data_IF_652947706213
#
_entry.id   IF_652947706213
#
_cell.length_a   1.000
_cell.length_b   1.000
_cell.length_c   1.000
_cell.angle_alpha   90.00
_cell.angle_beta   90.00
_cell.angle_gamma   90.00
#
_symmetry.space_group_name_H-M   'P 1'
#
loop_
_entity.id
_entity.type
_entity.pdbx_description
1 polymer ?
#
# COMPACT_ATOMS: atom_id res chain seq x y z
N UNK A 1 7.01 -11.93 -14.60
CA UNK A 1 7.29 -12.41 -13.30
C UNK A 1 6.68 -11.54 -12.37
N UNK A 2 5.83 -12.15 -10.79
CA UNK A 2 5.07 -10.94 -9.48
C UNK A 2 6.48 -9.99 -9.12
N UNK A 3 5.93 -9.15 -8.65
CA UNK A 3 7.47 -8.27 -7.99
C UNK A 3 7.28 -8.51 -6.56
N UNK A 4 5.76 -8.89 -5.82
CA UNK A 4 5.29 -9.02 -4.67
C UNK A 4 5.36 -10.39 -4.43
N UNK A 5 5.79 -11.46 -3.98
CA UNK A 5 4.80 -13.00 -3.36
C UNK A 5 4.60 -12.75 -1.92
N UNK A 6 3.18 -13.35 -1.70
CA UNK A 6 3.26 -13.37 -0.51
C UNK A 6 3.74 -14.53 0.32
N UNK A 7 4.42 -13.81 2.04
CA UNK A 7 5.13 -14.93 1.97
C UNK A 7 4.97 -14.24 3.75
N UNK A 8 5.85 -14.73 4.49
CA UNK A 8 5.07 -14.71 6.51
C UNK A 8 5.27 -13.09 6.83
N UNK A 9 6.30 -12.83 5.86
CA UNK A 9 6.49 -11.54 5.62
C UNK A 9 5.40 -9.75 5.60
N UNK A 10 4.73 -10.50 5.49
CA UNK A 10 3.31 -10.28 4.68
C UNK A 10 2.51 -9.94 6.14
N UNK A 11 2.53 -10.42 7.06
CA UNK A 11 1.24 -11.34 7.77
C UNK A 11 1.39 -10.16 9.04
N UNK A 12 0.72 -9.66 9.42
CA UNK A 12 0.48 -8.83 11.04
C UNK A 12 0.01 -9.58 12.15
N UNK A 13 -0.71 -10.85 11.75
CA UNK A 13 -1.39 -11.27 12.20
C UNK A 13 -2.83 -10.92 13.25
N UNK A 14 -3.61 -10.02 11.80
CA UNK A 14 -4.91 -9.09 12.36
C UNK A 14 -5.73 -9.89 10.77
N UNK A 15 -6.34 -10.37 11.17
CA UNK A 15 -7.09 -11.85 10.07
C UNK A 15 -7.35 -10.52 8.59
N UNK A 16 -8.30 -9.28 9.20
CA UNK A 16 -9.03 -8.15 8.34
C UNK A 16 -7.67 -7.88 7.64
N UNK A 17 -6.19 -7.26 8.54
CA UNK A 17 -5.63 -6.98 7.54
C UNK A 17 -4.68 -7.28 6.72
N UNK A 18 -4.36 -8.61 7.17
CA UNK A 18 -3.82 -10.07 6.48
C UNK A 18 -4.98 -9.77 5.02
N UNK A 19 -6.22 -10.05 4.83
CA UNK A 19 -6.70 -10.08 3.78
C UNK A 19 -6.56 -8.78 2.85
N UNK A 20 -6.61 -7.76 3.47
CA UNK A 20 -6.69 -6.31 2.65
C UNK A 20 -4.78 -6.43 2.09
N UNK A 21 -3.75 -6.43 2.90
CA UNK A 21 -2.54 -6.72 2.17
C UNK A 21 -2.50 -7.90 1.11
N UNK A 22 -2.72 -9.00 1.07
CA UNK A 22 -3.13 -9.68 0.25
C UNK A 22 -3.65 -8.68 -1.67
N UNK A 23 -4.96 -8.50 -1.16
CA UNK A 23 -5.26 -7.32 -2.38
C UNK A 23 -4.67 -6.37 -2.91
N UNK A 24 -4.17 -5.76 -1.96
CA UNK A 24 -3.33 -4.37 -1.99
C UNK A 24 -1.93 -5.27 -3.07
N UNK A 25 -1.13 -6.07 -2.24
CA UNK A 25 -0.25 -6.99 -3.26
C UNK A 25 -0.64 -6.83 -4.75
N UNK A 26 -2.08 -7.71 -5.02
CA UNK A 26 -2.40 -8.02 -5.89
C UNK A 26 -2.55 -6.98 -7.16
N UNK A 27 -3.25 -5.93 -6.63
CA UNK A 27 -3.43 -4.43 -7.36
C UNK A 27 -2.15 -3.95 -7.86
N UNK A 28 -0.39 -4.06 -6.57
CA UNK A 28 0.38 -3.19 -6.87
C UNK A 28 1.18 -4.47 -8.28
N UNK A 29 1.16 -5.63 -8.40
CA UNK A 29 1.48 -6.68 -9.33
C UNK A 29 0.79 -6.10 -10.15
N UNK A 30 -0.25 -5.92 -10.43
CA UNK A 30 -1.06 -5.46 -11.86
C UNK A 30 -0.42 -4.01 -12.46
N UNK A 31 -0.76 -3.30 -11.34
CA UNK A 31 -0.15 -1.54 -12.01
C UNK A 31 1.68 -1.93 -12.67
N UNK A 32 2.42 -2.66 -11.70
CA UNK A 32 3.93 -2.86 -12.45
C UNK A 32 3.38 -3.99 -13.99
N UNK A 33 2.49 -4.50 -14.09
CA UNK A 33 2.47 -5.62 -15.41
C UNK A 33 1.89 -4.56 -16.08
N UNK A 34 1.54 -3.59 -16.12
CA UNK A 34 0.41 -2.74 -17.27
C UNK A 34 2.14 -1.74 -17.40
N UNK A 35 2.78 -1.06 -16.45
CA UNK A 35 3.98 -0.28 -16.75
C UNK A 35 4.85 -1.03 -17.01
N UNK A 36 5.12 -2.15 -17.34
CA UNK A 36 6.52 -2.98 -17.90
C UNK A 36 5.94 -3.21 -19.50
N UNK A 37 4.79 -3.40 -19.63
CA UNK A 37 4.65 -3.89 -21.26
C UNK A 37 4.09 -2.90 -21.90
N UNK A 38 3.93 -1.64 -21.42
CA UNK A 38 3.95 -0.45 -22.41
C UNK A 38 2.19 -0.02 -22.37
N UNK A 39 1.55 -0.49 -21.20
CA UNK A 39 0.17 -0.12 -21.48
C UNK A 39 0.10 1.11 -21.47
N UNK A 40 -1.35 1.47 -22.20
CA UNK A 40 -2.15 2.91 -22.48
C UNK A 40 -2.68 3.52 -21.56
N UNK A 41 -2.06 4.75 -21.23
CA UNK A 41 -1.99 5.67 -20.56
C UNK A 41 -3.27 5.88 -19.46
N UNK A 42 -4.59 5.83 -20.42
CA UNK A 42 -5.95 5.63 -20.13
C UNK A 42 -6.42 4.36 -19.00
N UNK A 43 -5.58 2.98 -19.51
CA UNK A 43 -5.64 1.93 -18.72
C UNK A 43 -4.45 2.08 -17.68
N UNK A 44 -3.46 3.10 -17.80
CA UNK A 44 -2.69 3.28 -16.50
C UNK A 44 -3.01 3.92 -15.18
N UNK A 45 -3.92 5.00 -16.01
CA UNK A 45 -4.32 6.04 -14.93
C UNK A 45 -5.87 5.53 -14.13
N UNK A 46 -5.81 4.43 -15.05
CA UNK A 46 -7.80 3.94 -13.86
C UNK A 46 -6.75 2.77 -13.00
N UNK A 47 -5.94 2.33 -13.26
CA UNK A 47 -4.94 1.42 -12.48
C UNK A 47 -4.64 2.13 -11.11
N UNK A 48 -4.44 3.30 -11.59
CA UNK A 48 -3.29 3.86 -10.37
C UNK A 48 -4.86 4.80 -9.80
N UNK A 49 -6.05 4.76 -10.21
CA UNK A 49 -6.92 5.15 -9.56
C UNK A 49 -7.34 3.89 -8.24
N UNK A 50 -7.18 3.18 -9.21
CA UNK A 50 -8.16 1.77 -8.56
C UNK A 50 -6.92 1.75 -7.10
N UNK A 51 -5.91 1.49 -7.43
CA UNK A 51 -4.72 1.52 -6.51
C UNK A 51 -4.84 2.12 -4.82
N UNK A 52 -5.05 3.44 -5.69
CA UNK A 52 -5.20 4.80 -4.85
C UNK A 52 -6.90 4.77 -3.91
N UNK A 53 -7.56 3.95 -4.15
CA UNK A 53 -9.32 3.76 -3.81
C UNK A 53 -9.03 3.01 -2.63
N UNK A 54 -8.20 1.62 -3.20
CA UNK A 54 -8.02 0.57 -2.57
C UNK A 54 -7.25 0.67 -1.07
N UNK A 55 -6.04 1.33 -1.08
CA UNK A 55 -5.08 1.68 -0.68
C UNK A 55 -5.74 2.77 0.59
N UNK A 56 -6.33 3.69 0.19
CA UNK A 56 -7.04 4.57 1.03
C UNK A 56 -8.10 3.72 1.89
N UNK A 57 -8.86 2.95 1.61
CA UNK A 57 -9.95 2.43 2.51
C UNK A 57 -8.77 1.42 3.12
N UNK A 58 -8.06 0.72 3.00
CA UNK A 58 -7.21 -0.04 3.93
C UNK A 58 -6.73 0.64 4.91
N UNK A 59 -5.73 1.86 4.77
CA UNK A 59 -5.02 2.80 5.89
C UNK A 59 -6.11 3.27 6.40
N UNK A 60 -7.73 3.49 5.91
CA UNK A 60 -8.56 4.01 6.93
C UNK A 60 -9.07 3.02 7.97
N UNK A 61 -9.53 1.56 7.71
CA UNK A 61 -9.30 0.75 8.19
C UNK A 61 -8.23 0.64 9.02
N UNK A 62 -7.04 0.30 9.14
CA UNK A 62 -5.99 -0.15 9.55
C UNK A 62 -5.98 1.50 10.98
N UNK A 63 -6.17 2.57 10.53
CA UNK A 63 -6.45 3.89 11.16
C UNK A 63 -7.34 3.71 12.51
N UNK A 64 -8.85 3.71 11.86
CA UNK A 64 -9.58 3.24 12.92
C UNK A 64 -9.21 2.49 13.82
N UNK A 65 -9.05 1.03 13.33
CA UNK A 65 -8.55 -0.08 14.14
C UNK A 65 -7.37 0.55 15.43
N UNK A 66 -6.40 0.87 15.01
CA UNK A 66 -5.06 1.45 15.94
C UNK A 66 -5.50 2.79 16.89
N UNK A 67 -6.00 3.31 16.37
CA UNK A 67 -7.21 4.68 17.01
C UNK A 67 -7.41 3.96 17.89
N UNK A 68 -8.75 3.26 17.62
CA UNK A 68 -9.76 2.38 18.89
C UNK A 68 -8.89 2.08 19.64
N UNK A 69 -7.93 0.79 19.61
CA UNK A 69 -7.21 0.31 20.36
C UNK A 69 -6.29 0.67 21.64
N UNK A 70 -5.65 1.89 20.61
CA UNK A 70 -5.30 3.07 21.53
C UNK A 70 -3.45 2.92 21.32
N UNK A 71 -3.37 2.26 20.06
CA UNK A 71 -1.68 2.16 19.73
C UNK A 71 -0.41 3.09 20.08
N UNK A 72 0.35 3.00 20.66
CA UNK A 72 1.12 4.43 20.72
C UNK A 72 2.02 4.91 19.27
N UNK A 73 2.38 3.83 18.32
CA UNK A 73 2.63 4.43 16.92
C UNK A 73 1.66 5.34 15.98
N UNK A 74 0.71 5.30 16.48
CA UNK A 74 -0.18 5.61 15.58
C UNK A 74 -0.44 6.66 14.42
N UNK A 75 0.64 7.64 15.24
CA UNK A 75 0.81 9.38 14.26
C UNK A 75 2.11 8.99 13.39
N UNK A 76 2.88 8.13 13.94
CA UNK A 76 3.51 7.82 12.89
C UNK A 76 3.10 7.00 11.66
N UNK A 77 2.83 5.62 11.91
CA UNK A 77 1.93 5.08 10.56
C UNK A 77 1.15 6.07 10.09
N UNK A 78 0.55 6.67 10.37
CA UNK A 78 -0.54 7.47 9.57
C UNK A 78 0.73 8.87 8.97
N UNK A 79 1.62 9.15 9.14
CA UNK A 79 2.19 10.01 8.46
C UNK A 79 3.23 9.17 7.21
N UNK A 80 2.99 8.06 7.42
CA UNK A 80 3.74 7.35 6.41
C UNK A 80 2.78 6.82 5.22
N UNK A 81 2.01 6.88 5.95
CA UNK A 81 0.23 6.58 4.68
C UNK A 81 0.34 7.73 4.17
N UNK A 82 0.00 8.93 4.64
CA UNK A 82 0.23 10.17 4.04
C UNK A 82 1.12 10.20 2.55
N UNK A 83 2.42 9.86 3.64
CA UNK A 83 3.48 10.05 1.98
C UNK A 83 3.53 9.07 1.05
N UNK A 84 3.09 7.74 0.94
CA UNK A 84 2.58 6.89 0.12
C UNK A 84 1.67 7.56 -0.45
N UNK A 85 0.36 8.29 -0.31
CA UNK A 85 -0.93 8.65 -0.51
C UNK A 85 -0.40 9.78 -1.63
N UNK A 86 0.02 10.87 -0.76
CA UNK A 86 0.92 12.28 -2.22
C UNK A 86 1.44 11.57 -3.27
N UNK A 87 2.21 10.34 -3.27
CA UNK A 87 3.09 10.14 -4.17
C UNK A 87 2.49 9.44 -4.88
N UNK A 88 1.37 8.58 -5.00
CA UNK A 88 0.28 7.72 -5.51
C UNK A 88 -0.34 8.98 -6.26
N UNK A 89 -1.12 9.61 -5.52
CA UNK A 89 -1.61 10.90 -6.30
C UNK A 89 -0.45 12.03 -7.43
N UNK A 90 0.03 12.09 -6.66
CA UNK A 90 1.06 12.46 -7.87
C UNK A 90 1.67 12.05 -9.07
N UNK A 91 2.11 10.77 -9.30
CA UNK A 91 2.01 9.72 -10.55
C UNK A 91 0.51 9.72 -10.90
N UNK A 92 -0.58 10.01 -10.17
CA UNK A 92 -1.80 10.16 -11.15
C UNK A 92 -1.56 11.23 -11.87
N UNK A 93 -1.30 12.50 -11.29
CA UNK A 93 -1.44 13.40 -11.81
C UNK A 93 -0.52 13.67 -13.15
N UNK A 94 0.82 13.59 -13.16
CA UNK A 94 1.78 13.15 -13.78
C UNK A 94 0.77 12.48 -15.47
N UNK A 95 -0.09 11.57 -15.16
CA UNK A 95 -0.30 10.50 -16.07
C UNK A 95 -1.45 11.68 -16.78
N UNK A 96 -2.59 11.54 -16.06
CA UNK A 96 -3.02 12.71 -16.72
C UNK A 96 -2.97 14.25 -17.04
N UNK A 97 -1.94 14.54 -17.19
CA UNK A 97 -1.52 15.82 -17.43
C UNK A 97 -0.61 15.79 -18.88
N UNK A 98 -0.50 14.40 -19.30
CA UNK A 98 0.45 14.01 -20.37
C UNK A 98 2.20 14.00 -19.50
N UNK A 99 2.61 14.62 -18.74
CA UNK A 99 3.80 14.81 -17.97
C UNK A 99 4.69 13.45 -17.61
N UNK A 100 5.83 13.53 -18.43
CA UNK A 100 6.77 12.70 -18.32
C UNK A 100 6.81 11.72 -16.85
N UNK A 101 5.82 10.87 -17.13
CA UNK A 101 6.18 10.27 -15.36
C UNK A 101 7.22 9.12 -15.89
N UNK A 102 8.39 9.31 -14.53
CA UNK A 102 8.80 8.68 -14.24
C UNK A 102 8.56 6.90 -14.00
N UNK A 103 8.07 6.42 -15.17
CA UNK A 103 7.81 4.91 -14.85
C UNK A 103 8.52 4.05 -13.83
N UNK A 104 10.25 3.99 -13.91
CA UNK A 104 11.17 3.21 -13.57
C UNK A 104 11.31 3.61 -11.86
N UNK A 105 11.32 4.99 -11.87
CA UNK A 105 11.15 5.10 -9.83
C UNK A 105 10.00 4.66 -9.75
N UNK A 106 8.82 4.89 -10.06
CA UNK A 106 7.16 4.31 -8.95
C UNK A 106 7.58 2.94 -8.91
N UNK A 107 8.53 2.43 -10.20
CA UNK A 107 7.96 0.62 -10.07
C UNK A 107 9.08 0.22 -9.30
N UNK A 108 10.06 1.06 -8.81
CA UNK A 108 10.96 0.76 -7.81
C UNK A 108 10.68 0.80 -6.38
N UNK A 109 9.98 2.04 -6.34
CA UNK A 109 9.37 2.69 -5.20
C UNK A 109 8.42 1.56 -4.61
N UNK A 110 6.91 1.67 -5.09
CA UNK A 110 6.15 0.81 -4.49
C UNK A 110 6.40 -0.60 -3.75
N UNK A 111 6.93 -1.89 -4.71
CA UNK A 111 7.63 -2.98 -3.70
C UNK A 111 8.10 -2.90 -2.25
N UNK A 112 9.23 -1.51 -2.56
CA UNK A 112 10.08 -1.53 -1.29
C UNK A 112 9.35 -0.77 -0.37
N UNK A 113 8.40 0.41 -0.97
CA UNK A 113 7.52 1.23 0.50
C UNK A 113 6.77 0.12 1.04
N UNK A 114 6.39 -1.13 -0.17
CA UNK A 114 5.12 -1.69 0.46
C UNK A 114 6.15 -2.91 1.75
N UNK A 115 7.08 -3.67 1.36
CA UNK A 115 7.53 -4.63 1.78
C UNK A 115 7.95 -3.99 3.61
N UNK A 116 9.34 -2.42 3.46
CA UNK A 116 9.38 -1.40 4.51
C UNK A 116 8.33 -1.30 5.09
N UNK A 117 6.93 -1.06 5.27
CA UNK A 117 6.41 -0.55 5.88
C UNK A 117 5.74 -1.50 6.34
N UNK A 118 4.84 -2.94 5.85
CA UNK A 118 4.53 -4.23 6.38
C UNK A 118 5.46 -4.45 7.79
N UNK A 119 6.81 -4.20 7.46
CA UNK A 119 8.23 -4.84 8.13
C UNK A 119 8.48 -4.35 9.70
N UNK A 120 7.83 -2.68 9.36
CA UNK A 120 8.47 -1.85 10.24
C UNK A 120 7.70 -0.91 10.62
N UNK A 121 6.41 -1.14 10.63
CA UNK A 121 5.37 -0.51 11.35
C UNK A 121 4.15 -1.27 11.46
N UNK A 122 3.76 -2.41 10.30
CA UNK A 122 2.59 -2.92 10.28
C UNK A 122 2.87 -3.98 11.35
N UNK A 123 3.63 -4.70 11.55
CA UNK A 123 4.22 -6.25 11.92
C UNK A 123 4.33 -5.93 13.71
N UNK A 124 4.96 -4.03 13.74
CA UNK A 124 4.36 -4.25 15.62
C UNK A 124 3.37 -3.95 16.10
N UNK A 125 2.39 -3.10 15.61
CA UNK A 125 0.91 -2.77 15.66
C UNK A 125 0.04 -4.37 16.11
N UNK A 126 0.90 -5.43 15.14
CA UNK A 126 0.09 -6.74 14.95
C UNK A 126 0.58 -7.03 16.18
N UNK A 127 1.76 -7.37 16.84
CA UNK A 127 1.90 -7.96 17.94
C UNK A 127 1.56 -7.15 18.90
N UNK A 128 1.24 -5.69 19.36
CA UNK A 128 0.77 -5.25 19.99
C UNK A 128 -0.70 -5.44 20.21
N UNK A 129 -1.74 -5.41 19.33
CA UNK A 129 -2.97 -6.12 19.33
C UNK A 129 -3.30 -7.54 19.54
N UNK A 130 -2.31 -8.17 19.23
CA UNK A 130 -2.67 -10.03 19.44
C UNK A 130 -2.15 -10.04 20.90
N UNK A 131 -1.51 -9.07 21.57
CA UNK A 131 -1.24 -9.23 22.98
C UNK A 131 -2.41 -8.87 24.01
N UNK A 132 -3.24 -7.75 23.48
CA UNK A 132 -4.62 -7.44 23.63
C UNK A 132 -5.83 -8.67 23.41
N UNK A 133 -5.51 -9.50 22.35
CA UNK A 133 -7.00 -10.53 22.02
C UNK A 133 -7.16 -10.01 21.03
N UNK A 134 -6.85 -9.19 19.91
CA UNK A 134 -7.23 -8.46 18.69
C UNK A 134 -6.42 -9.65 17.52
N UNK A 135 -7.43 -9.76 16.54
CA UNK A 135 -6.72 -11.04 15.86
C UNK A 135 -7.31 -10.51 14.47
#
# INVERSE_FOLDING_TARGET
>A
MTLLTWSHECIVGVQAMDDQHGILMDTLNELRVMLLHGGDRQCISLQLEHLIEFTQMHFQSEEQLLQREGFPGFEEHRTAHMHLLAKLYSALEQVNHDEALHFPSLLAFLPSWYMEHVEQLDQPYGVWLNDRGVF
#
